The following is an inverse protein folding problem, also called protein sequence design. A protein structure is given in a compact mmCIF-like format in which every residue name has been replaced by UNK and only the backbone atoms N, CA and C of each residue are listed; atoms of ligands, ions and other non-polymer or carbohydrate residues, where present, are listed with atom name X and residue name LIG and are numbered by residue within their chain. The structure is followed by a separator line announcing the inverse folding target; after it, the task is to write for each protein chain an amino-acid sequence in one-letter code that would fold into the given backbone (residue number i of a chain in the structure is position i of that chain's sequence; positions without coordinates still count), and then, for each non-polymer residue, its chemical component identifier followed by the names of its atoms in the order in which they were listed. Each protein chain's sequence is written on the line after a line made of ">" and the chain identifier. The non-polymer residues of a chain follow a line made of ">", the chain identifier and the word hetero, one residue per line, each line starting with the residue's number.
data_IF_360188272449
#
_entry.id   IF_360188272449
#
_cell.length_a   1.000
_cell.length_b   1.000
_cell.length_c   1.000
_cell.angle_alpha   90.00
_cell.angle_beta   90.00
_cell.angle_gamma   90.00
#
_symmetry.space_group_name_H-M   'P 1'
#
loop_
_entity.id
_entity.type
_entity.pdbx_description
1 polymer ?
#
# COMPACT_ATOMS: atom_id res chain seq x y z
N UNK A 1 18.52 2.11 1.36
CA UNK A 1 17.89 1.46 1.85
C UNK A 1 17.75 -0.11 1.06
N UNK A 2 18.33 -1.22 0.84
CA UNK A 2 17.73 -2.42 0.04
C UNK A 2 15.96 -2.80 0.66
N UNK A 3 15.53 -2.96 -0.66
CA UNK A 3 14.20 -3.48 -0.63
C UNK A 3 14.08 -5.00 0.06
N UNK A 4 15.30 -5.36 -0.15
CA UNK A 4 15.51 -6.99 0.63
C UNK A 4 15.24 -7.06 1.85
N UNK A 5 16.44 -6.26 2.53
CA UNK A 5 16.62 -5.99 3.76
C UNK A 5 15.30 -5.43 4.58
N UNK A 6 14.69 -4.56 4.11
CA UNK A 6 13.38 -3.89 4.33
C UNK A 6 12.51 -4.98 4.51
N UNK A 7 12.32 -5.60 3.41
CA UNK A 7 11.25 -7.06 3.03
C UNK A 7 11.24 -8.16 4.61
N UNK A 8 12.78 -8.32 4.47
CA UNK A 8 12.82 -9.29 5.46
C UNK A 8 12.37 -8.65 7.04
N UNK A 9 12.74 -7.33 6.94
CA UNK A 9 12.31 -6.88 8.57
C UNK A 9 10.93 -6.31 9.06
N UNK A 10 10.15 -6.27 7.41
CA UNK A 10 8.67 -6.20 7.46
C UNK A 10 8.02 -7.30 7.94
N UNK A 11 8.70 -8.34 7.45
CA UNK A 11 7.94 -9.97 7.56
C UNK A 11 7.98 -10.29 9.29
N UNK A 12 9.59 -9.91 9.85
CA UNK A 12 9.60 -10.05 11.23
C UNK A 12 8.90 -9.53 12.26
N UNK A 13 8.84 -7.99 11.75
CA UNK A 13 7.64 -7.52 12.29
C UNK A 13 6.27 -8.04 12.10
N UNK A 14 5.49 -8.37 10.89
CA UNK A 14 4.54 -8.99 10.52
C UNK A 14 4.17 -10.24 11.25
N UNK A 15 5.25 -11.06 11.86
CA UNK A 15 5.38 -12.37 12.09
C UNK A 15 5.23 -12.37 14.07
N UNK A 16 5.44 -11.11 14.62
CA UNK A 16 5.73 -10.98 15.75
C UNK A 16 3.80 -10.17 16.28
N UNK A 17 2.86 -9.92 14.99
CA UNK A 17 1.84 -9.29 15.14
C UNK A 17 2.21 -7.37 15.10
N UNK A 18 3.37 -6.99 14.92
CA UNK A 18 3.99 -6.05 15.06
C UNK A 18 3.90 -5.19 13.99
N UNK A 19 2.01 -4.84 13.24
CA UNK A 19 1.36 -4.22 11.92
C UNK A 19 1.95 -3.05 11.79
N UNK A 20 1.66 -2.00 13.13
CA UNK A 20 2.59 -0.45 12.71
C UNK A 20 4.02 -0.38 12.12
N UNK A 21 4.44 -1.34 13.05
CA UNK A 21 5.87 -1.04 12.74
C UNK A 21 6.61 -1.54 11.16
N UNK A 22 5.71 -2.77 10.89
CA UNK A 22 5.89 -3.50 9.27
C UNK A 22 5.67 -2.13 8.47
N UNK A 23 4.50 -0.94 8.87
CA UNK A 23 3.87 -0.26 7.35
C UNK A 23 5.19 0.70 7.71
N UNK A 24 5.68 1.50 8.99
CA UNK A 24 6.58 2.36 9.19
C UNK A 24 7.88 2.41 8.61
N UNK A 25 8.26 1.03 8.57
CA UNK A 25 9.41 0.33 7.41
C UNK A 25 9.08 0.50 5.64
N UNK A 26 7.91 0.07 5.81
CA UNK A 26 7.48 0.62 4.35
C UNK A 26 7.59 2.07 3.41
N UNK A 27 6.99 2.64 4.37
CA UNK A 27 6.90 3.99 4.83
C UNK A 27 8.18 4.77 4.45
N UNK A 28 8.46 4.40 5.01
CA UNK A 28 10.47 5.04 4.94
C UNK A 28 10.71 4.34 3.65
N UNK A 29 11.09 3.61 3.37
CA UNK A 29 11.75 2.66 1.96
C UNK A 29 11.00 3.45 1.07
N UNK A 30 9.54 3.75 0.85
CA UNK A 30 8.80 4.39 -0.54
C UNK A 30 8.86 6.10 -0.92
N UNK A 31 9.52 6.76 0.66
CA UNK A 31 9.27 7.85 0.45
C UNK A 31 10.82 8.29 -0.13
N UNK A 32 11.94 7.72 -0.60
CA UNK A 32 12.55 7.62 -1.57
C UNK A 32 12.81 6.60 -2.78
N UNK A 33 11.94 5.75 -2.49
CA UNK A 33 11.53 4.48 -3.88
C UNK A 33 10.15 4.68 -3.94
N UNK A 34 9.77 5.18 -4.66
CA UNK A 34 8.31 5.31 -4.82
C UNK A 34 7.80 4.13 -5.56
N UNK A 35 6.82 2.99 -5.40
CA UNK A 35 6.64 1.99 -6.25
C UNK A 35 5.19 1.70 -5.27
N UNK A 36 4.72 1.28 -6.88
CA UNK A 36 3.06 0.70 -6.79
C UNK A 36 2.65 -0.42 -5.88
N UNK A 37 3.84 -1.09 -5.98
CA UNK A 37 3.49 -2.85 -5.15
C UNK A 37 3.85 -2.35 -3.92
N UNK A 38 4.14 -1.40 -3.20
CA UNK A 38 4.47 -1.26 -1.84
C UNK A 38 3.44 -0.31 -1.54
N UNK A 39 2.60 0.75 -1.89
CA UNK A 39 1.83 1.20 -1.53
C UNK A 39 0.60 0.62 -1.68
N UNK A 40 0.64 -0.37 -2.25
CA UNK A 40 -0.72 -1.71 -2.44
C UNK A 40 -0.49 -2.88 -1.31
N UNK A 41 0.85 -2.89 -1.01
CA UNK A 41 1.00 -3.54 -0.01
C UNK A 41 1.13 -2.94 1.17
N UNK A 42 1.35 -1.58 1.60
CA UNK A 42 0.50 -0.18 3.47
C UNK A 42 -0.41 -0.47 2.90
N UNK A 43 -1.49 0.04 1.97
CA UNK A 43 -2.64 -0.22 1.76
C UNK A 43 -3.45 -1.37 2.71
N UNK A 44 -2.83 -2.74 2.00
CA UNK A 44 -3.47 -4.03 2.57
C UNK A 44 -2.70 -4.19 4.08
N UNK A 45 -1.67 -3.76 4.42
CA UNK A 45 -1.54 -3.82 5.95
C UNK A 45 -2.58 -2.80 7.19
N UNK A 46 -2.72 -1.35 6.70
CA UNK A 46 -3.92 -0.58 7.30
C UNK A 46 -5.08 -1.45 7.06
N UNK A 47 -5.29 -1.79 5.80
CA UNK A 47 -6.65 -2.71 5.71
C UNK A 47 -6.85 -4.04 6.90
N UNK A 48 -5.61 -4.87 7.10
CA UNK A 48 -5.92 -5.53 8.33
C UNK A 48 -5.74 -5.19 9.88
N UNK A 49 -5.53 -4.24 10.00
CA UNK A 49 -5.23 -3.48 11.32
C UNK A 49 -6.70 -2.39 11.39
N UNK A 50 -7.75 -2.63 10.30
CA UNK A 50 -8.68 -1.83 10.59
C UNK A 50 -8.91 -0.54 10.03
N UNK A 51 -7.84 -0.26 9.41
CA UNK A 51 -7.95 1.39 9.33
C UNK A 51 -7.74 1.55 7.68
N UNK A 52 -9.17 1.42 7.56
CA UNK A 52 -9.94 1.73 6.25
C UNK A 52 -9.24 3.13 5.46
N UNK A 53 -9.44 4.29 6.10
CA UNK A 53 -9.01 5.78 5.76
C UNK A 53 -7.90 5.72 5.14
N UNK A 54 -6.53 4.84 5.68
CA UNK A 54 -5.38 5.15 5.44
C UNK A 54 -4.99 3.98 4.16
N UNK A 55 -5.56 2.57 4.41
CA UNK A 55 -5.78 1.89 3.51
C UNK A 55 -6.43 2.25 1.63
N UNK A 56 -7.21 3.30 1.75
CA UNK A 56 -7.51 3.44 0.63
C UNK A 56 -6.63 4.60 0.57
N UNK A 57 -6.38 5.37 1.25
CA UNK A 57 -5.45 6.69 0.91
C UNK A 57 -3.75 5.92 -0.03
N UNK A 58 -3.48 4.84 0.15
CA UNK A 58 -1.99 4.20 -0.18
C UNK A 58 -3.03 3.33 -1.06
N UNK A 59 -4.11 2.96 -1.71
CA UNK A 59 -4.22 2.32 -2.72
C UNK A 59 -4.64 3.27 -3.56
N UNK A 60 -4.90 4.48 -3.55
CA UNK A 60 -4.72 5.34 -4.58
C UNK A 60 -3.33 6.44 -4.69
N UNK A 61 -2.69 6.48 -4.05
CA UNK A 61 -1.31 6.06 -4.24
C UNK A 61 -0.32 5.05 -5.38
N UNK A 62 -1.03 4.19 -5.18
CA UNK A 62 -0.32 2.76 -6.13
C UNK A 62 -1.03 3.04 -7.10
N UNK A 63 -2.65 3.24 -7.46
CA UNK A 63 -3.26 3.63 -8.62
C UNK A 63 -2.84 4.38 -9.57
N UNK A 64 -2.58 5.68 -8.87
CA UNK A 64 -1.93 6.93 -9.67
C UNK A 64 -0.21 6.74 -9.77
N UNK A 65 0.34 6.11 -9.42
CA UNK A 65 1.52 5.37 -9.89
C UNK A 65 1.62 4.23 -10.87
N UNK A 66 0.64 3.29 -10.97
CA UNK A 66 0.43 2.64 -11.95
C UNK A 66 0.32 2.80 -13.33
N UNK A 67 -0.87 3.91 -13.09
CA UNK A 67 -1.16 5.10 -14.13
C UNK A 67 -0.02 5.75 -15.03
N UNK A 68 0.28 6.44 -14.13
CA UNK A 68 2.08 7.03 -14.43
C UNK A 68 2.89 6.09 -15.56
N UNK A 69 3.10 5.06 -14.91
CA UNK A 69 4.05 3.75 -15.42
C UNK A 69 3.19 2.95 -16.66
N UNK A 70 1.94 3.34 -16.63
CA UNK A 70 0.92 3.10 -18.41
C UNK A 70 0.83 1.38 -17.86
N UNK A 71 0.47 1.46 -16.80
CA UNK A 71 -0.34 -0.15 -16.21
C UNK A 71 -1.52 0.15 -15.65
N UNK A 72 -2.89 0.67 -16.56
CA UNK A 72 -3.71 0.98 -16.58
C UNK A 72 -4.29 -0.04 -15.99
N UNK A 73 -4.23 -1.47 -16.07
CA UNK A 73 -5.10 -2.26 -15.97
C UNK A 73 -4.82 -2.77 -14.35
N UNK A 74 -3.75 -2.23 -13.76
CA UNK A 74 -3.64 -2.51 -12.28
C UNK A 74 -4.25 -1.47 -11.26
N UNK A 75 -4.29 0.07 -12.14
CA UNK A 75 -4.75 1.06 -11.43
C UNK A 75 -6.38 0.47 -11.50
N UNK A 76 -6.85 0.36 -12.58
CA UNK A 76 -8.39 -0.34 -12.38
C UNK A 76 -9.04 -1.31 -11.31
N UNK A 77 -8.05 -2.48 -11.13
CA UNK A 77 -7.68 -3.30 -10.18
C UNK A 77 -7.82 -2.73 -8.63
N UNK A 78 -6.94 -1.59 -8.55
CA UNK A 78 -7.01 -0.77 -7.15
C UNK A 78 -8.28 -0.38 -7.17
N UNK A 79 -8.43 0.63 -8.13
CA UNK A 79 -9.83 1.56 -7.48
C UNK A 79 -11.08 0.17 -7.83
N UNK A 80 -11.25 -0.24 -8.21
CA UNK A 80 -12.35 -1.69 -7.98
C UNK A 80 -12.26 -1.68 -6.47
N UNK A 81 -10.80 -2.12 -5.82
CA UNK A 81 -10.44 -2.54 -4.54
C UNK A 81 -10.90 -1.39 -3.36
N UNK A 82 -10.25 -0.26 -3.86
CA UNK A 82 -11.02 0.88 -2.80
C UNK A 82 -12.70 1.38 -3.00
N UNK A 83 -13.19 1.01 -4.26
CA UNK A 83 -15.06 1.10 -3.78
C UNK A 83 -15.14 -0.28 -3.36
N UNK A 84 -14.51 -1.50 -3.02
CA UNK A 84 -15.24 -2.68 -2.08
C UNK A 84 -14.67 -2.19 -0.45
N UNK A 85 -14.13 -1.09 0.00
CA UNK A 85 -13.37 -0.63 1.32
C UNK A 85 -14.54 0.49 1.37
N UNK A 86 -14.32 1.44 0.52
CA UNK A 86 -15.47 3.00 0.48
C UNK A 86 -15.87 2.72 -0.65
N UNK A 87 -16.89 2.43 -0.63
CA UNK A 87 -18.25 2.79 -1.98
C UNK A 87 -18.26 3.52 -2.46
N UNK A 88 -18.29 5.46 -1.78
CA UNK A 88 -18.32 6.38 -2.09
C UNK A 88 -16.98 7.02 -2.69
N UNK A 89 -16.12 6.56 -2.52
CA UNK A 89 -14.76 7.59 -2.63
C UNK A 89 -14.65 8.08 -4.33
N UNK A 90 -14.76 9.56 -4.25
CA UNK A 90 -14.96 10.03 -5.54
C UNK A 90 -13.52 10.27 -6.36
N UNK A 91 -12.88 9.21 -6.23
CA UNK A 91 -11.89 9.38 -6.52
C UNK A 91 -11.08 7.96 -7.61
N UNK A 92 -12.23 7.10 -7.22
CA UNK A 92 -11.95 5.65 -7.91
C UNK A 92 -13.04 5.27 -8.85
#
# INVERSE_FOLDING_TARGET
>A
MDKSKIFSAVQKQLSKGNIDKAISLWEEYVKENPDGNIYNTIGDLYLRKGDKKNAVEFFHKAAAFFIKEGFTPKAQALYKKILHVNPHDAKA
#
